data_IF_906600942572
#
_entry.id   IF_906600942572
#
_cell.length_a   1.000
_cell.length_b   1.000
_cell.length_c   1.000
_cell.angle_alpha   90.00
_cell.angle_beta   90.00
_cell.angle_gamma   90.00
#
_symmetry.space_group_name_H-M   'P 1'
#
loop_
_entity.id
_entity.type
_entity.pdbx_description
1 polymer ?
#
# COMPACT_ATOMS: atom_id res chain seq x y z
N UNK A 1 -19.34 -16.30 -22.58
CA UNK A 1 -19.30 -15.97 -21.08
C UNK A 1 -18.44 -14.02 -21.20
N UNK A 2 -19.44 -13.20 -20.48
CA UNK A 2 -19.03 -12.25 -20.65
C UNK A 2 -19.28 -11.57 -18.71
N UNK A 3 -18.14 -11.44 -18.55
CA UNK A 3 -17.88 -10.91 -16.79
C UNK A 3 -17.64 -9.57 -17.03
N UNK A 4 -18.79 -8.77 -16.11
CA UNK A 4 -18.84 -7.49 -15.75
C UNK A 4 -19.06 -6.82 -14.55
N UNK A 5 -18.10 -5.15 -14.74
CA UNK A 5 -18.16 -4.62 -13.17
C UNK A 5 -19.35 -4.22 -12.47
N UNK A 6 -20.17 -4.62 -11.35
CA UNK A 6 -20.94 -3.89 -10.53
C UNK A 6 -21.08 -2.60 -10.46
N UNK A 7 -19.78 -1.83 -10.50
CA UNK A 7 -19.54 -0.49 -10.40
C UNK A 7 -17.72 0.17 -11.00
N UNK A 8 -17.97 1.46 -11.30
CA UNK A 8 -16.27 1.94 -11.60
C UNK A 8 -15.64 1.77 -10.41
N UNK A 9 -14.07 1.23 -10.77
CA UNK A 9 -12.90 1.31 -10.04
C UNK A 9 -11.38 1.13 -11.48
N UNK A 10 -10.68 0.14 -10.90
CA UNK A 10 -9.33 0.11 -11.19
C UNK A 10 -9.52 -1.96 -11.64
N UNK A 11 -9.19 -2.23 -12.48
CA UNK A 11 -9.40 -3.38 -12.60
C UNK A 11 -8.28 -4.29 -12.19
N UNK A 12 -7.87 -5.34 -11.28
CA UNK A 12 -6.59 -6.28 -11.06
C UNK A 12 -7.17 -7.58 -10.79
N UNK A 13 -6.49 -8.45 -10.65
CA UNK A 13 -6.54 -9.97 -10.69
C UNK A 13 -6.18 -10.54 -12.27
N UNK A 14 -6.52 -9.77 -13.18
CA UNK A 14 -6.33 -10.84 -14.47
C UNK A 14 -5.25 -11.39 -15.13
N UNK A 15 -4.51 -11.11 -14.43
CA UNK A 15 -2.77 -11.94 -14.67
C UNK A 15 -2.99 -13.47 -13.95
N UNK A 16 -3.71 -13.45 -12.85
CA UNK A 16 -4.38 -14.44 -12.17
C UNK A 16 -4.91 -14.93 -12.75
N UNK A 17 -6.28 -14.57 -13.38
CA UNK A 17 -7.17 -15.45 -14.21
C UNK A 17 -6.88 -16.04 -15.96
N UNK A 18 -5.89 -14.93 -15.87
CA UNK A 18 -5.40 -15.72 -17.46
C UNK A 18 -4.40 -16.66 -17.18
N UNK A 19 -3.92 -16.96 -16.35
CA UNK A 19 -2.54 -18.13 -15.82
C UNK A 19 -3.46 -19.08 -15.45
N UNK A 20 -4.80 -19.16 -14.50
CA UNK A 20 -6.09 -20.13 -14.61
C UNK A 20 -6.42 -20.56 -16.20
N UNK A 21 -7.06 -19.23 -16.84
CA UNK A 21 -7.74 -19.90 -18.07
C UNK A 21 -6.67 -20.50 -19.27
N UNK A 22 -5.38 -19.79 -19.03
CA UNK A 22 -4.55 -20.99 -19.85
C UNK A 22 -4.24 -22.18 -19.36
N UNK A 23 -4.24 -22.98 -18.25
CA UNK A 23 -4.24 -24.46 -17.45
C UNK A 23 -5.02 -25.00 -17.96
N UNK A 24 -6.95 -24.10 -17.88
CA UNK A 24 -8.03 -25.09 -18.03
C UNK A 24 -9.33 -25.21 -19.49
N UNK A 25 -8.64 -23.93 -20.05
CA UNK A 25 -8.84 -24.11 -21.72
C UNK A 25 -8.59 -25.13 -22.16
N UNK A 26 -9.43 -25.47 -23.48
CA UNK A 26 -8.59 -26.64 -24.71
C UNK A 26 -7.79 -26.15 -25.41
N UNK A 27 -6.87 -26.45 -26.33
CA UNK A 27 -5.90 -26.06 -27.15
C UNK A 27 -6.41 -25.46 -28.34
N UNK A 28 -7.70 -26.04 -28.70
CA UNK A 28 -8.22 -25.39 -29.49
C UNK A 28 -10.10 -25.28 -29.69
N UNK A 29 -10.55 -24.37 -30.12
CA UNK A 29 -12.03 -23.93 -30.32
C UNK A 29 -12.05 -22.73 -28.68
N UNK A 30 -11.10 -22.17 -28.77
CA UNK A 30 -10.75 -20.94 -27.46
C UNK A 30 -10.43 -19.68 -27.78
N UNK A 31 -11.17 -18.81 -27.53
CA UNK A 31 -10.82 -17.35 -27.67
C UNK A 31 -11.16 -16.54 -25.88
N UNK A 32 -10.21 -15.66 -25.83
CA UNK A 32 -10.28 -15.18 -24.50
C UNK A 32 -10.02 -13.57 -24.98
N UNK A 33 -10.77 -12.86 -24.34
CA UNK A 33 -10.63 -11.31 -24.89
C UNK A 33 -10.54 -10.77 -23.25
N UNK A 34 -9.39 -9.91 -22.58
CA UNK A 34 -9.71 -9.32 -21.35
C UNK A 34 -8.90 -7.83 -21.44
N UNK A 35 -9.57 -6.81 -20.56
CA UNK A 35 -8.87 -6.19 -20.17
C UNK A 35 -7.38 -6.26 -19.29
N UNK A 36 -6.82 -5.06 -19.31
CA UNK A 36 -5.48 -5.33 -18.48
C UNK A 36 -5.77 -5.01 -17.01
N UNK A 37 -4.61 -5.02 -15.98
CA UNK A 37 -4.43 -4.78 -15.03
C UNK A 37 -3.91 -3.41 -14.53
N UNK A 38 -4.77 -2.86 -13.81
CA UNK A 38 -4.74 -1.52 -14.25
C UNK A 38 -5.35 -0.44 -14.80
N UNK A 39 -6.05 -0.94 -15.24
CA UNK A 39 -7.19 -0.02 -16.14
C UNK A 39 -8.57 0.00 -15.79
N UNK A 40 -9.14 1.42 -15.87
CA UNK A 40 -10.12 1.89 -15.26
C UNK A 40 -11.29 1.40 -16.02
N UNK A 41 -12.43 1.14 -14.69
CA UNK A 41 -13.39 0.21 -15.84
C UNK A 41 -14.74 0.81 -15.32
N UNK A 42 -15.80 1.10 -15.88
CA UNK A 42 -16.94 1.38 -15.42
C UNK A 42 -17.76 0.60 -15.18
N UNK A 43 -18.98 1.07 -14.80
CA UNK A 43 -20.27 0.37 -13.93
C UNK A 43 -20.63 -0.52 -15.72
N UNK A 44 -20.90 -1.87 -15.39
CA UNK A 44 -21.14 -2.69 -16.41
C UNK A 44 -20.36 -3.03 -17.56
N UNK A 45 -19.46 -2.58 -17.42
CA UNK A 45 -18.57 -2.71 -18.36
C UNK A 45 -17.61 -4.11 -18.29
N UNK A 46 -17.40 -4.55 -19.50
CA UNK A 46 -17.02 -6.34 -19.38
C UNK A 46 -15.55 -5.68 -19.44
N UNK A 47 -14.84 -6.60 -18.83
CA UNK A 47 -13.96 -6.90 -18.40
C UNK A 47 -12.71 -8.12 -18.89
N UNK A 48 -13.53 -9.21 -19.25
CA UNK A 48 -12.96 -10.45 -19.44
C UNK A 48 -14.62 -11.48 -20.59
N UNK A 49 -14.12 -11.81 -21.48
CA UNK A 49 -14.97 -12.41 -22.54
C UNK A 49 -14.04 -13.62 -22.91
N UNK A 50 -15.21 -15.21 -22.36
CA UNK A 50 -14.61 -16.12 -23.12
C UNK A 50 -15.30 -17.20 -23.91
N UNK A 51 -14.83 -17.54 -24.72
CA UNK A 51 -15.40 -18.52 -25.70
C UNK A 51 -14.85 -19.55 -25.62
N UNK A 52 -15.28 -20.73 -25.75
CA UNK A 52 -14.89 -22.10 -25.27
C UNK A 52 -16.07 -22.81 -24.91
N UNK A 53 -16.16 -24.40 -25.16
CA UNK A 53 -17.12 -24.98 -24.10
C UNK A 53 -17.34 -25.16 -23.07
N UNK A 54 -18.26 -24.46 -22.45
CA UNK A 54 -18.64 -24.37 -21.07
C UNK A 54 -18.21 -24.95 -20.37
N UNK A 55 -18.43 -26.52 -20.11
CA UNK A 55 -17.64 -27.59 -19.69
C UNK A 55 -16.46 -27.51 -18.92
N UNK A 56 -15.73 -26.59 -20.16
CA UNK A 56 -13.83 -26.45 -19.77
C UNK A 56 -13.31 -25.33 -19.06
N UNK A 57 -14.87 -24.50 -18.61
CA UNK A 57 -14.18 -23.33 -17.43
C UNK A 57 -15.28 -22.87 -16.76
N UNK A 58 -16.57 -23.23 -16.81
CA UNK A 58 -17.75 -23.09 -16.15
C UNK A 58 -17.73 -23.40 -14.23
N UNK A 59 -16.83 -24.49 -14.04
CA UNK A 59 -16.60 -24.94 -12.61
C UNK A 59 -16.05 -23.96 -11.84
N UNK A 60 -14.98 -22.65 -12.89
CA UNK A 60 -13.86 -21.66 -12.57
C UNK A 60 -14.71 -20.99 -12.25
N UNK A 61 -15.52 -20.28 -12.97
CA UNK A 61 -17.04 -18.81 -12.36
C UNK A 61 -16.52 -18.18 -11.20
N UNK A 62 -17.20 -19.41 -9.94
CA UNK A 62 -15.96 -18.45 -8.76
C UNK A 62 -15.17 -18.33 -8.54
N UNK A 63 -14.27 -18.64 -9.17
CA UNK A 63 -12.38 -18.42 -8.85
C UNK A 63 -12.60 -17.39 -9.73
N UNK A 64 -12.26 -17.25 -10.70
CA UNK A 64 -12.71 -15.81 -11.44
C UNK A 64 -13.02 -14.68 -10.97
N UNK A 65 -14.39 -14.53 -10.40
CA UNK A 65 -15.60 -13.59 -9.54
C UNK A 65 -14.37 -13.34 -8.57
N UNK A 66 -14.30 -14.02 -7.57
CA UNK A 66 -13.22 -14.05 -6.18
C UNK A 66 -11.99 -13.03 -6.56
N UNK A 67 -11.03 -13.63 -7.72
CA UNK A 67 -9.75 -13.22 -8.19
C UNK A 67 -10.24 -11.69 -8.53
N UNK A 68 -11.25 -11.57 -9.30
CA UNK A 68 -11.25 -10.21 -9.94
C UNK A 68 -11.67 -9.33 -8.82
N UNK A 69 -13.25 -9.56 -8.00
CA UNK A 69 -13.24 -9.23 -7.26
C UNK A 69 -12.95 -8.15 -5.95
N UNK A 70 -11.84 -8.71 -5.65
CA UNK A 70 -10.91 -8.69 -4.15
C UNK A 70 -9.88 -7.88 -4.35
N UNK A 71 -9.37 -8.35 -5.80
CA UNK A 71 -7.97 -7.59 -6.03
C UNK A 71 -8.64 -6.01 -7.15
N UNK A 72 -9.46 -6.33 -7.41
CA UNK A 72 -10.34 -4.65 -8.02
C UNK A 72 -10.83 -3.93 -6.91
N UNK A 73 -11.14 -4.36 -6.14
CA UNK A 73 -11.32 -3.83 -4.88
C UNK A 73 -10.21 -2.94 -3.85
N UNK A 74 -9.53 -3.79 -4.11
CA UNK A 74 -7.91 -3.09 -3.42
C UNK A 74 -7.27 -2.59 -4.03
N UNK A 75 -7.47 -2.30 -5.19
CA UNK A 75 -6.42 -1.59 -6.03
C UNK A 75 -7.26 -0.09 -6.47
N UNK A 76 -8.72 -0.26 -6.30
CA UNK A 76 -9.20 0.75 -6.14
C UNK A 76 -9.31 1.71 -4.89
N UNK A 77 -9.35 0.94 -4.23
CA UNK A 77 -9.25 1.80 -2.81
C UNK A 77 -7.64 2.46 -2.34
N UNK A 78 -6.93 1.82 -3.03
CA UNK A 78 -5.21 2.37 -3.13
C UNK A 78 -5.35 3.11 -4.45
N UNK A 79 -5.78 3.17 -5.54
CA UNK A 79 -5.99 4.36 -6.27
C UNK A 79 -6.80 5.92 -5.41
N UNK A 80 -7.77 5.51 -4.80
CA UNK A 80 -8.31 6.95 -4.16
C UNK A 80 -7.01 7.44 -3.14
N UNK A 81 -6.67 6.88 -2.45
CA UNK A 81 -5.56 7.39 -1.64
C UNK A 81 -4.55 7.95 -2.47
N UNK A 82 -3.80 7.52 -3.35
CA UNK A 82 -2.61 7.83 -4.38
C UNK A 82 -3.48 9.26 -5.04
N UNK A 83 -4.29 9.33 -5.44
CA UNK A 83 -4.87 10.57 -5.78
C UNK A 83 -5.58 11.35 -4.41
N UNK A 84 -5.86 11.19 -3.52
CA UNK A 84 -5.96 12.12 -2.55
C UNK A 84 -4.24 12.50 -1.91
N UNK A 85 -3.48 11.61 -2.36
CA UNK A 85 -2.18 12.51 -1.90
C UNK A 85 -1.31 13.09 -2.83
N UNK A 86 -2.01 13.36 -3.94
CA UNK A 86 -1.58 14.15 -4.83
C UNK A 86 0.06 14.51 -4.87
N UNK A 87 0.45 13.22 -5.51
CA UNK A 87 1.78 12.85 -5.88
C UNK A 87 2.87 12.46 -4.48
N UNK A 88 2.03 12.97 -3.65
CA UNK A 88 2.79 12.13 -2.40
C UNK A 88 3.06 10.84 -2.71
N UNK A 89 3.70 9.61 -2.48
CA UNK A 89 4.12 8.82 -2.54
C UNK A 89 2.90 7.88 -1.45
N UNK A 90 2.34 6.86 -1.54
CA UNK A 90 1.96 5.72 -0.60
C UNK A 90 2.32 4.72 -1.06
N UNK A 91 2.72 4.03 0.22
CA UNK A 91 3.25 2.77 0.40
C UNK A 91 1.96 1.78 1.41
N UNK A 92 1.48 0.78 0.93
CA UNK A 92 0.78 -0.11 1.51
C UNK A 92 1.24 -1.08 2.54
N UNK A 93 0.85 -0.91 3.63
CA UNK A 93 1.43 -1.42 4.82
C UNK A 93 0.01 -2.04 5.27
N UNK A 94 -0.58 -3.09 4.46
CA UNK A 94 -1.61 -3.61 4.82
C UNK A 94 -1.55 -5.20 5.33
N UNK A 95 -0.87 -5.66 5.23
CA UNK A 95 -0.19 -7.15 4.92
C UNK A 95 -1.20 -7.56 6.23
N UNK A 96 -0.48 -6.80 7.41
CA UNK A 96 -1.37 -7.93 9.15
C UNK A 96 -2.78 -7.81 8.88
N UNK A 97 -3.50 -6.92 8.56
CA UNK A 97 -5.07 -7.00 8.11
C UNK A 97 -5.76 -8.11 7.63
N UNK A 98 -4.95 -8.88 6.83
CA UNK A 98 -5.70 -9.86 5.66
C UNK A 98 -5.51 -11.08 6.31
N UNK A 99 -5.60 -12.35 5.54
CA UNK A 99 -4.99 -13.72 5.65
C UNK A 99 -4.08 -13.96 5.15
N UNK A 100 -2.34 -14.68 5.60
CA UNK A 100 -1.64 -14.51 5.10
C UNK A 100 -1.22 -15.07 4.00
N UNK A 101 -2.27 -16.24 3.74
CA UNK A 101 -2.21 -16.33 2.16
C UNK A 101 -1.84 -15.87 1.19
N UNK A 102 -3.12 -14.39 1.41
CA UNK A 102 -3.54 -13.89 0.17
C UNK A 102 -2.65 -12.22 -0.13
N UNK A 103 -1.75 -12.09 1.44
CA UNK A 103 -0.52 -10.84 1.55
C UNK A 103 -0.55 -10.28 0.43
N UNK A 104 0.57 -11.05 -0.59
CA UNK A 104 0.97 -10.70 -2.42
C UNK A 104 0.11 -10.64 -2.77
N UNK A 105 -1.01 -11.23 -2.97
CA UNK A 105 -2.27 -10.67 -3.85
C UNK A 105 -2.80 -9.48 -3.89
N UNK A 106 -2.82 -9.09 -1.79
CA UNK A 106 -3.61 -7.81 -1.60
C UNK A 106 -1.99 -6.79 -2.00
N UNK A 107 -1.11 -6.65 -1.68
CA UNK A 107 0.03 -5.82 -1.66
C UNK A 107 0.19 -5.50 -3.39
N UNK A 108 0.58 -6.76 -4.01
CA UNK A 108 0.39 -6.38 -5.89
C UNK A 108 -1.05 -5.35 -6.43
N UNK A 109 -2.07 -6.09 -5.76
CA UNK A 109 -3.09 -5.20 -5.88
C UNK A 109 -3.02 -3.16 -5.46
N UNK A 110 -2.63 -3.48 -4.44
CA UNK A 110 -2.20 -1.81 -3.98
C UNK A 110 -1.53 -1.06 -4.67
N UNK A 111 -0.22 -1.64 -5.56
CA UNK A 111 0.85 -1.73 -6.63
C UNK A 111 0.53 -0.88 -7.75
N UNK A 112 -0.66 -2.11 -8.13
CA UNK A 112 -1.79 -1.89 -9.81
C UNK A 112 -2.77 -0.68 -9.32
N UNK A 113 -3.22 0.04 -8.27
CA UNK A 113 -3.81 0.72 -7.71
C UNK A 113 -2.97 2.15 -7.60
N UNK A 114 -1.55 1.71 -7.90
CA UNK A 114 -0.84 3.23 -7.48
C UNK A 114 0.09 3.57 -6.16
N UNK A 115 -0.10 2.44 -5.34
CA UNK A 115 1.08 2.53 -4.35
C UNK A 115 2.47 2.79 -5.02
N UNK A 116 3.61 3.93 -4.19
CA UNK A 116 4.69 3.78 -4.86
C UNK A 116 5.41 2.16 -3.70
N UNK A 117 5.41 1.30 -3.07
CA UNK A 117 5.77 0.59 -2.62
C UNK A 117 4.55 -0.38 -1.68
N UNK A 118 5.32 -1.61 -1.26
CA UNK A 118 4.44 -2.07 -0.37
C UNK A 118 4.99 -3.10 0.56
N UNK A 119 4.30 -3.56 1.85
CA UNK A 119 5.24 -3.98 3.06
C UNK A 119 5.66 -5.38 2.48
N UNK A 120 4.97 -6.25 1.98
CA UNK A 120 5.09 -7.65 1.85
C UNK A 120 6.55 -8.24 0.74
N UNK A 121 7.45 -9.05 1.04
CA UNK A 121 8.34 -9.38 0.76
C UNK A 121 8.01 -10.26 -0.77
N UNK A 122 6.18 -10.79 -0.87
CA UNK A 122 5.75 -11.56 -1.82
C UNK A 122 4.88 -10.58 -2.54
N UNK A 123 4.57 -9.76 -1.95
CA UNK A 123 4.07 -8.53 -2.65
C UNK A 123 4.67 -7.66 -3.93
N UNK A 124 5.94 -6.92 -3.51
CA UNK A 124 6.51 -6.85 -3.69
C UNK A 124 7.67 -7.83 -4.92
N UNK A 125 7.56 -9.04 -4.59
CA UNK A 125 7.84 -10.06 -5.72
C UNK A 125 6.96 -9.68 -6.90
N UNK A 126 6.12 -10.30 -6.70
CA UNK A 126 4.76 -10.29 -7.22
C UNK A 126 5.13 -9.09 -8.33
N UNK A 127 5.27 -8.01 -8.06
CA UNK A 127 5.25 -6.64 -8.72
C UNK A 127 6.22 -6.13 -9.33
N UNK A 128 7.44 -7.00 -9.24
CA UNK A 128 8.74 -6.62 -9.20
C UNK A 128 9.41 -5.46 -8.71
N UNK A 129 9.23 -4.76 -7.74
CA UNK A 129 9.58 -4.29 -6.69
C UNK A 129 10.73 -4.79 -5.94
N UNK A 130 11.21 -3.50 -4.71
CA UNK A 130 11.87 -3.80 -3.35
C UNK A 130 10.49 -3.80 -2.56
N UNK A 131 10.80 -4.06 -1.71
CA UNK A 131 9.47 -4.19 -0.47
C UNK A 131 10.45 -2.84 0.56
N UNK A 132 8.79 -2.18 1.20
CA UNK A 132 9.51 -1.49 1.87
C UNK A 132 9.46 -1.46 3.41
N UNK A 133 9.86 -1.00 4.09
CA UNK A 133 10.16 -1.57 5.51
C UNK A 133 10.70 -0.38 6.61
N UNK A 134 10.65 0.15 7.66
CA UNK A 134 11.29 0.82 8.60
C UNK A 134 11.58 0.09 9.70
N UNK A 135 12.57 0.95 11.20
CA UNK A 135 12.33 0.48 11.95
C UNK A 135 11.24 -0.05 13.28
N UNK A 136 10.81 -0.48 13.38
CA UNK A 136 9.82 -1.15 14.21
C UNK A 136 10.03 -1.08 15.42
N UNK A 137 9.10 -0.55 16.26
CA UNK A 137 8.58 -0.50 17.74
C UNK A 137 9.20 -1.04 18.28
N UNK A 138 8.90 -2.44 18.26
CA UNK A 138 9.75 -3.46 19.03
C UNK A 138 11.03 -3.16 19.31
N UNK A 139 11.78 -3.47 17.89
CA UNK A 139 13.50 -2.85 18.17
C UNK A 139 13.30 -1.50 19.23
N UNK A 140 13.04 -0.48 19.26
CA UNK A 140 13.12 0.62 20.21
C UNK A 140 13.36 0.32 21.67
N UNK A 141 12.18 -0.36 21.10
CA UNK A 141 11.34 -1.24 23.19
C UNK A 141 12.64 -1.76 23.63
N UNK A 142 12.96 -3.31 22.52
CA UNK A 142 13.81 -3.89 23.12
C UNK A 142 15.38 -3.31 23.52
N UNK A 143 15.41 -2.30 22.77
CA UNK A 143 17.05 -1.44 22.82
C UNK A 143 16.48 -0.59 24.25
N UNK A 144 15.42 -0.04 24.33
CA UNK A 144 15.35 0.88 25.46
C UNK A 144 15.46 2.65 25.05
N UNK A 145 15.78 2.48 23.85
CA UNK A 145 16.46 4.15 23.50
C UNK A 145 15.90 4.12 21.95
N UNK A 146 15.24 5.16 21.91
CA UNK A 146 15.03 5.68 19.92
C UNK A 146 16.16 6.11 19.20
N UNK A 147 17.12 6.44 20.08
CA UNK A 147 18.65 7.01 19.59
C UNK A 147 19.19 5.89 19.13
N UNK A 148 19.74 4.95 19.98
CA UNK A 148 20.78 4.08 19.96
C UNK A 148 19.96 2.42 19.31
N UNK A 149 18.53 2.73 19.33
CA UNK A 149 18.11 1.63 18.42
C UNK A 149 18.53 2.24 16.54
N UNK A 150 18.04 3.11 16.49
CA UNK A 150 18.55 3.92 15.34
C UNK A 150 19.65 3.78 14.72
N UNK A 151 21.00 4.03 15.53
CA UNK A 151 22.14 3.78 15.45
C UNK A 151 22.56 2.14 15.37
N UNK A 152 21.86 1.36 16.19
CA UNK A 152 22.18 -0.28 16.06
C UNK A 152 21.67 -0.24 14.02
N UNK A 153 20.48 0.14 13.95
CA UNK A 153 20.00 -0.09 12.68
C UNK A 153 21.20 0.22 11.43
N UNK A 154 21.35 1.74 11.65
CA UNK A 154 22.35 1.64 10.81
C UNK A 154 23.80 1.53 10.28
N UNK A 155 24.15 0.87 11.89
CA UNK A 155 25.33 -0.39 11.82
C UNK A 155 24.71 -1.41 11.22
N UNK A 156 24.20 -1.99 11.15
CA UNK A 156 23.70 -3.42 10.75
C UNK A 156 23.02 -3.93 9.59
N UNK A 157 22.36 -2.81 9.23
CA UNK A 157 21.52 -2.67 7.86
C UNK A 157 22.14 -2.77 6.62
N UNK A 158 21.97 -3.23 5.83
CA UNK A 158 22.93 -2.76 4.52
C UNK A 158 22.33 -0.71 3.76
N UNK A 159 23.28 -0.47 3.63
CA UNK A 159 23.79 0.80 3.01
C UNK A 159 22.59 1.26 2.06
N UNK A 160 21.81 0.27 1.22
CA UNK A 160 20.42 0.70 0.17
C UNK A 160 19.49 0.53 1.25
N UNK A 161 19.46 0.40 1.83
CA UNK A 161 18.59 0.75 2.59
C UNK A 161 18.07 1.73 3.60
N UNK A 162 16.85 2.75 3.08
CA UNK A 162 16.59 3.81 3.76
C UNK A 162 16.87 4.08 5.15
N UNK A 163 17.33 5.33 5.84
CA UNK A 163 17.02 4.86 7.37
C UNK A 163 16.16 5.67 7.44
N UNK A 164 15.04 5.16 8.03
CA UNK A 164 13.60 5.47 8.39
C UNK A 164 13.38 5.10 10.42
N UNK A 165 13.48 6.42 10.41
CA UNK A 165 13.22 6.00 12.45
C UNK A 165 12.08 6.44 12.84
N UNK A 166 11.62 5.67 13.39
CA UNK A 166 9.74 6.34 14.28
C UNK A 166 10.56 6.80 15.54
N UNK A 167 9.93 7.90 15.61
CA UNK A 167 10.07 8.37 16.60
C UNK A 167 9.09 8.88 17.48
N UNK A 168 7.85 7.67 17.58
CA UNK A 168 6.77 8.20 18.66
C UNK A 168 7.09 6.84 19.68
N UNK A 169 7.95 6.35 19.62
CA UNK A 169 7.98 5.18 21.15
C UNK A 169 7.82 5.86 22.30
N UNK A 170 9.19 6.73 22.62
CA UNK A 170 9.23 6.97 23.92
C UNK A 170 8.83 8.74 24.23
N UNK A 171 9.62 9.70 23.37
CA UNK A 171 9.30 10.67 23.75
C UNK A 171 8.08 11.57 22.88
N UNK A 172 8.14 13.01 23.00
CA UNK A 172 7.73 13.61 22.38
C UNK A 172 7.64 14.11 20.86
N UNK A 173 7.16 13.76 19.70
CA UNK A 173 7.86 13.27 18.19
C UNK A 173 8.80 14.41 17.55
N UNK A 174 8.65 15.10 17.92
CA UNK A 174 9.00 16.54 17.40
C UNK A 174 10.42 16.71 18.43
N UNK A 175 10.76 16.21 19.59
CA UNK A 175 12.37 16.29 20.04
C UNK A 175 12.66 15.24 19.58
N UNK A 176 12.21 14.00 19.73
CA UNK A 176 12.87 12.64 19.03
C UNK A 176 13.34 12.69 17.72
N UNK A 177 12.55 12.87 17.23
CA UNK A 177 12.62 13.45 15.55
C UNK A 177 13.83 14.33 15.56
N UNK A 178 14.31 15.51 16.54
CA UNK A 178 15.87 15.98 16.12
C UNK A 178 16.88 15.36 17.12
N UNK A 179 16.78 15.00 17.92
CA UNK A 179 17.14 13.49 18.43
C UNK A 179 18.22 12.89 17.86
N UNK A 180 17.21 12.20 16.78
CA UNK A 180 17.65 11.16 15.80
C UNK A 180 18.29 11.40 14.81
N UNK A 181 17.79 12.75 13.97
CA UNK A 181 18.53 13.75 13.50
C UNK A 181 20.13 13.98 13.69
N UNK A 182 20.11 14.35 15.18
CA UNK A 182 21.62 15.04 15.29
C UNK A 182 22.51 13.25 15.62
N UNK A 183 21.56 12.31 15.87
CA UNK A 183 22.82 10.97 16.02
C UNK A 183 23.21 10.45 14.56
N UNK A 184 22.50 10.88 13.74
CA UNK A 184 22.67 10.05 12.49
C UNK A 184 23.17 11.06 11.50
N UNK A 185 23.10 12.07 11.53
CA UNK A 185 22.93 13.04 10.85
C UNK A 185 22.43 13.37 9.58
N UNK A 186 23.63 13.29 8.28
CA UNK A 186 23.14 13.14 6.82
C UNK A 186 22.63 11.51 6.13
N UNK A 187 22.61 10.92 7.12
CA UNK A 187 22.21 9.50 6.92
C UNK A 187 20.93 9.22 7.02
N UNK A 188 19.96 9.89 7.90
CA UNK A 188 18.84 9.54 8.47
C UNK A 188 18.06 10.32 6.89
N UNK A 189 17.38 9.73 6.49
CA UNK A 189 16.57 9.63 5.19
C UNK A 189 15.15 10.49 6.02
N UNK A 190 14.66 10.17 6.51
CA UNK A 190 13.29 9.90 7.40
C UNK A 190 13.04 9.66 8.56
N UNK A 191 11.97 10.45 9.22
CA UNK A 191 11.23 10.15 10.12
C UNK A 191 10.12 9.83 10.03
N UNK A 192 9.67 8.61 10.61
CA UNK A 192 7.96 8.04 10.52
C UNK A 192 7.22 8.10 11.60
N UNK A 193 5.92 8.78 11.70
CA UNK A 193 5.10 9.18 12.33
C UNK A 193 3.96 8.34 12.66
N UNK A 194 3.71 7.35 13.79
CA UNK A 194 2.77 6.33 13.87
C UNK A 194 2.26 6.64 14.94
N UNK A 195 2.02 8.00 15.88
CA UNK A 195 1.29 8.31 17.09
C UNK A 195 0.07 7.59 17.59
N UNK A 196 0.05 7.18 18.27
CA UNK A 196 -1.42 6.25 19.04
C UNK A 196 -2.81 7.07 18.98
N UNK A 197 -3.58 6.48 18.99
CA UNK A 197 -4.67 7.01 19.10
C UNK A 197 -5.14 7.33 20.59
N UNK A 198 -4.74 7.34 21.39
CA UNK A 198 -4.86 7.17 22.88
C UNK A 198 -3.75 9.05 23.11
N UNK A 199 -2.74 9.49 22.37
CA UNK A 199 -2.12 10.37 22.01
C UNK A 199 -2.62 11.23 21.13
N UNK A 200 -3.80 10.96 20.36
CA UNK A 200 -4.28 11.70 19.55
C UNK A 200 -4.01 11.41 18.06
N UNK A 201 -3.37 10.73 17.40
CA UNK A 201 -2.92 10.44 15.95
C UNK A 201 -2.10 11.40 15.86
N UNK A 202 -1.36 11.05 14.39
CA UNK A 202 -0.44 11.99 13.60
C UNK A 202 -1.66 13.31 13.18
N UNK A 203 -1.31 14.59 13.23
CA UNK A 203 -1.89 15.50 13.15
C UNK A 203 -1.40 16.65 12.11
N UNK A 204 -2.25 17.21 11.19
CA UNK A 204 -1.20 18.24 10.31
C UNK A 204 -0.37 19.13 11.27
N UNK A 205 -0.94 19.36 12.16
CA UNK A 205 -0.43 20.63 13.41
C UNK A 205 1.18 20.15 14.09
N UNK A 206 1.10 18.48 14.46
CA UNK A 206 2.13 17.53 14.85
C UNK A 206 3.09 17.90 13.49
N UNK A 207 2.66 17.55 12.46
CA UNK A 207 3.88 17.29 11.47
C UNK A 207 4.93 18.66 11.08
N UNK A 208 3.60 19.81 10.62
CA UNK A 208 4.68 21.22 11.02
C UNK A 208 5.22 21.09 11.81
N UNK A 209 5.26 20.81 13.29
CA UNK A 209 5.86 21.14 14.18
C UNK A 209 7.48 20.79 14.23
N UNK A 210 7.46 19.06 13.89
CA UNK A 210 8.11 18.11 13.86
C UNK A 210 9.20 18.74 12.92
N UNK A 211 8.57 19.17 11.25
CA UNK A 211 9.47 20.15 10.33
C UNK A 211 10.13 20.83 10.77
N UNK A 212 8.82 22.27 11.27
CA UNK A 212 9.94 23.15 12.06
C UNK A 212 11.04 22.74 12.90
N UNK A 213 10.81 22.09 13.98
CA UNK A 213 12.27 21.92 14.83
C UNK A 213 12.96 21.17 13.91
N UNK A 214 12.71 20.48 12.85
CA UNK A 214 14.09 19.37 12.18
C UNK A 214 14.64 20.91 11.12
N UNK A 215 14.02 21.85 11.14
CA UNK A 215 14.98 22.81 10.01
C UNK A 215 15.53 23.57 10.67
N UNK A 216 14.59 23.94 11.90
CA UNK A 216 15.51 25.05 12.99
C UNK A 216 17.18 24.45 13.78
N UNK A 217 17.35 22.74 13.71
CA UNK A 217 18.31 22.52 13.72
C UNK A 217 19.36 21.85 12.63
N UNK A 218 18.36 22.48 11.58
CA UNK A 218 19.55 22.18 10.37
C UNK A 218 19.58 21.15 9.61
N UNK A 219 18.02 20.32 9.43
CA UNK A 219 17.88 18.99 9.21
C UNK A 219 16.79 18.76 8.39
N UNK A 220 16.90 19.82 7.56
CA UNK A 220 15.59 20.22 6.29
C UNK A 220 15.89 19.57 5.23
N UNK A 221 16.46 18.43 5.20
CA UNK A 221 16.58 16.98 3.91
C UNK A 221 15.79 15.74 4.64
N UNK A 222 15.58 15.83 6.07
CA UNK A 222 15.15 14.33 6.60
C UNK A 222 13.32 14.59 6.19
N UNK A 223 12.86 13.70 5.67
CA UNK A 223 11.64 13.58 4.83
C UNK A 223 11.06 13.17 6.37
N UNK A 224 9.77 13.22 6.41
CA UNK A 224 8.53 13.07 6.96
C UNK A 224 7.48 12.25 6.47
N UNK A 225 7.42 10.72 7.34
CA UNK A 225 6.36 9.68 6.66
C UNK A 225 5.51 9.58 7.67
N UNK A 226 4.21 9.79 7.62
CA UNK A 226 3.06 9.39 8.54
C UNK A 226 2.12 8.42 8.27
N UNK A 227 1.82 7.19 9.44
CA UNK A 227 1.21 6.03 9.20
C UNK A 227 -0.01 6.17 10.07
N UNK A 228 -0.46 5.19 10.25
CA UNK A 228 -1.58 4.67 11.31
C UNK A 228 -2.94 5.13 11.13
N UNK A 229 -3.55 4.56 11.01
CA UNK A 229 -5.20 4.56 10.38
C UNK A 229 -5.31 5.58 9.49
N UNK A 230 -4.38 6.03 8.25
CA UNK A 230 -4.34 6.71 7.04
C UNK A 230 -5.41 6.19 6.04
N UNK A 231 -6.71 7.01 6.36
CA UNK A 231 -7.58 6.77 4.89
C UNK A 231 -7.61 8.02 4.25
N UNK A 232 -8.11 7.91 3.14
CA UNK A 232 -8.50 8.76 1.50
C UNK A 232 -9.04 10.18 2.42
N UNK A 233 -9.52 10.39 3.48
CA UNK A 233 -10.36 11.55 4.22
C UNK A 233 -9.05 12.08 4.96
N UNK A 234 -7.96 11.51 5.73
CA UNK A 234 -6.86 11.55 6.52
C UNK A 234 -5.78 12.42 5.46
N UNK A 235 -5.61 12.00 4.48
CA UNK A 235 -4.76 12.30 3.36
C UNK A 235 -5.11 13.52 2.56
N UNK A 236 -6.11 13.96 2.24
CA UNK A 236 -7.09 15.07 2.09
C UNK A 236 -6.46 16.07 3.57
N UNK A 237 -7.10 16.16 4.33
CA UNK A 237 -6.78 16.37 5.48
C UNK A 237 -5.05 17.13 5.40
N UNK A 238 -4.10 16.46 5.40
CA UNK A 238 -2.93 16.67 5.32
C UNK A 238 -2.72 17.92 3.80
N UNK A 239 -3.20 17.48 3.12
CA UNK A 239 -3.20 17.94 1.88
C UNK A 239 -3.61 19.36 2.03
N UNK A 240 -4.46 19.38 1.79
CA UNK A 240 -5.74 20.83 2.38
C UNK A 240 -5.00 22.10 3.27
N UNK A 241 -4.67 20.87 4.38
CA UNK A 241 -3.43 21.81 5.31
C UNK A 241 -2.21 22.17 4.97
N UNK A 242 -2.19 21.74 3.98
CA UNK A 242 -0.56 21.70 3.43
C UNK A 242 0.86 21.54 4.63
N UNK A 243 0.09 20.73 4.66
CA UNK A 243 1.03 19.63 5.83
C UNK A 243 2.19 19.35 4.98
N UNK A 244 3.38 19.45 6.09
CA UNK A 244 4.67 19.03 4.95
C UNK A 244 5.07 17.43 5.25
N UNK A 245 4.26 16.73 4.67
CA UNK A 245 4.39 14.93 4.83
C UNK A 245 5.45 15.02 3.46
N UNK A 246 6.24 13.69 3.47
CA UNK A 246 6.93 13.25 2.15
C UNK A 246 6.55 11.94 2.07
N UNK A 247 5.47 11.24 2.47
CA UNK A 247 4.72 9.66 2.03
C UNK A 247 4.05 9.30 3.25
N UNK A 248 2.87 8.62 2.85
CA UNK A 248 1.67 7.85 3.57
C UNK A 248 2.13 6.45 3.82
N UNK A 249 1.82 6.02 5.01
CA UNK A 249 1.85 4.29 5.06
C UNK A 249 0.32 4.05 5.35
N UNK A 250 -0.49 3.44 4.27
CA UNK A 250 -1.69 2.62 4.87
C UNK A 250 -2.11 1.62 4.65
N UNK A 251 -2.83 1.10 5.71
CA UNK A 251 -3.28 0.05 5.88
C UNK A 251 -4.39 -0.36 5.51
N UNK A 252 -4.99 -0.38 6.94
CA UNK A 252 -6.43 -1.14 7.22
C UNK A 252 -7.34 -0.33 6.12
N UNK A 253 -7.04 0.74 5.68
CA UNK A 253 -8.38 1.48 4.73
C UNK A 253 -8.23 0.30 3.30
N UNK A 254 -7.16 0.30 2.62
CA UNK A 254 -6.85 -0.40 1.36
C UNK A 254 -7.44 -2.28 1.83
N UNK A 255 -6.72 -2.70 2.78
CA UNK A 255 -7.24 -4.14 3.01
C UNK A 255 -8.58 -4.05 3.38
N UNK A 256 -9.67 -3.16 3.98
CA UNK A 256 -10.47 -3.45 4.27
C UNK A 256 -11.45 -2.76 3.40
N UNK A 257 -11.16 -2.86 1.89
CA UNK A 257 -11.70 -1.83 0.73
C UNK A 257 -12.90 -3.44 0.95
N UNK A 258 -13.69 -3.00 0.20
CA UNK A 258 -15.69 -3.91 0.04
C UNK A 258 -14.87 -4.65 -1.55
N UNK A 259 -15.02 -5.53 -1.94
CA UNK A 259 -14.77 -6.43 -3.17
C UNK A 259 -15.51 -5.20 -3.88
N UNK A 260 -15.27 -5.60 -5.53
CA UNK A 260 -15.82 -4.44 -6.33
C UNK A 260 -16.37 -5.87 -7.25
N UNK A 261 -17.76 -6.10 -6.79
CA UNK A 261 -18.30 -7.39 -7.55
C UNK A 261 -18.01 -7.24 -9.05
N UNK A 262 -17.63 -8.51 -9.76
CA UNK A 262 -17.94 -9.11 -11.04
C UNK A 262 -19.04 -10.21 -11.12
N UNK A 263 -19.65 -9.96 -12.11
CA UNK A 263 -20.89 -10.67 -12.52
C UNK A 263 -20.22 -11.47 -13.80
N UNK A 264 -20.56 -12.63 -13.78
CA UNK A 264 -20.86 -13.73 -15.13
C UNK A 264 -21.84 -13.88 -15.50
N UNK A 265 -22.07 -13.80 -16.99
CA UNK A 265 -23.55 -14.40 -18.05
C UNK A 265 -22.55 -14.89 -18.92
N UNK A 266 -23.83 -15.97 -19.41
CA UNK A 266 -23.49 -16.75 -20.89
C UNK A 266 -24.43 -15.45 -21.96
N UNK A 267 -23.69 -14.60 -22.71
CA UNK A 267 -24.26 -14.01 -24.04
C UNK A 267 -24.72 -15.12 -25.05
#
# INVERSE_FOLDING_TARGET
MEFFASRAGVLCGMEEVKALLARVLPKANREVWALADGDNIKEKEVVLRITAPYQSYGLYETAIDGILAHCSGWATAARECVEAARGIPVVSFGARHVYPSIVGIMDYSAIVGGCAGCSSVAGAKLAGIEPAGTIPHALILVIGDTVKATLAFDKHIPASVPRVSLVDTFKDEAEESVLVAQALGKKLDSVRLDTPSERGRVTPALVREVRSRLDLAGFEKVKIFVSGGISVERIRQFIEAGAPVDGFGVGSYVTGAKPLDITADLH
#
